data_IF_377396065179
#
_entry.id   IF_377396065179
#
_cell.length_a   1.000
_cell.length_b   1.000
_cell.length_c   1.000
_cell.angle_alpha   90.00
_cell.angle_beta   90.00
_cell.angle_gamma   90.00
#
_symmetry.space_group_name_H-M   'P 1'
#
loop_
_entity.id
_entity.type
_entity.pdbx_description
1 polymer ?
#
# COMPACT_ATOMS: atom_id res chain seq x y z
N UNK A 1 -29.98 -12.54 12.55
CA UNK A 1 -28.85 -12.43 11.88
C UNK A 1 -28.57 -12.66 10.68
N UNK A 2 -28.72 -11.36 9.61
CA UNK A 2 -28.85 -11.63 8.56
C UNK A 2 -27.80 -11.54 7.79
N UNK A 3 -27.71 -12.67 6.69
CA UNK A 3 -26.04 -13.41 5.89
C UNK A 3 -26.24 -12.22 4.63
N UNK A 4 -25.93 -11.24 4.94
CA UNK A 4 -26.16 -10.31 3.97
C UNK A 4 -24.55 -8.61 4.20
N UNK A 5 -23.67 -9.24 5.16
CA UNK A 5 -22.55 -8.67 5.52
C UNK A 5 -21.34 -8.98 5.40
N UNK A 6 -21.35 -9.93 4.05
CA UNK A 6 -20.24 -10.33 4.44
C UNK A 6 -19.32 -10.32 2.64
N UNK A 7 -20.04 -9.20 1.95
CA UNK A 7 -19.09 -8.99 0.81
C UNK A 7 -18.95 -7.77 0.35
N UNK A 8 -17.54 -7.49 0.83
CA UNK A 8 -16.29 -6.88 0.52
C UNK A 8 -15.53 -6.73 1.46
N UNK A 9 -14.53 -7.80 1.75
CA UNK A 9 -13.60 -7.59 2.75
C UNK A 9 -12.28 -7.25 1.82
N UNK A 10 -12.42 -5.58 1.32
CA UNK A 10 -11.13 -5.20 0.94
C UNK A 10 -10.16 -5.73 1.74
N UNK A 11 -8.84 -6.40 1.22
CA UNK A 11 -7.54 -7.08 2.16
C UNK A 11 -6.64 -5.41 1.77
N UNK A 12 -6.68 -4.45 2.72
CA UNK A 12 -5.54 -3.70 2.96
C UNK A 12 -3.63 -4.45 3.21
N UNK A 13 -2.75 -4.24 2.44
CA UNK A 13 -1.54 -4.51 2.96
C UNK A 13 -0.73 -3.20 3.32
N UNK A 14 -0.03 -3.45 4.04
CA UNK A 14 1.08 -2.53 4.80
C UNK A 14 2.24 -2.85 4.23
N UNK A 15 3.09 -2.24 3.64
CA UNK A 15 4.34 -2.47 3.15
C UNK A 15 5.56 -1.42 4.49
N UNK A 16 6.46 -1.74 4.73
CA UNK A 16 7.16 -0.61 5.37
C UNK A 16 7.64 -0.26 4.37
N UNK A 17 8.05 1.47 4.84
CA UNK A 17 8.40 2.14 3.79
C UNK A 17 10.01 2.02 3.70
N UNK A 18 10.94 1.19 4.73
CA UNK A 18 12.29 1.04 3.95
C UNK A 18 12.56 -0.04 3.31
N UNK A 19 11.44 -1.07 3.98
CA UNK A 19 11.24 -2.56 3.03
C UNK A 19 10.98 -1.93 1.37
N UNK A 20 10.19 -1.35 1.42
CA UNK A 20 9.10 -1.00 -0.10
C UNK A 20 10.69 -0.13 -0.70
N UNK A 21 11.29 0.50 -1.01
CA UNK A 21 12.12 1.25 -0.91
C UNK A 21 13.51 0.17 -1.06
N UNK A 22 13.99 -0.22 -0.60
CA UNK A 22 14.89 -1.17 0.03
C UNK A 22 15.09 -2.51 -1.31
N UNK A 23 13.62 -3.30 -0.87
CA UNK A 23 13.28 -4.77 -1.82
C UNK A 23 12.60 -5.01 -3.05
N UNK A 24 11.42 -4.03 -2.73
CA UNK A 24 10.80 -3.95 -3.60
C UNK A 24 11.51 -2.93 -5.19
N UNK A 25 11.86 -1.53 -4.68
CA UNK A 25 11.82 -0.90 -5.66
C UNK A 25 13.89 -1.31 -5.99
N UNK A 26 14.09 -2.23 -5.64
CA UNK A 26 15.16 -2.45 -5.92
C UNK A 26 15.58 -2.64 -7.62
N UNK A 27 16.47 -1.88 -8.04
CA UNK A 27 16.78 -1.67 -9.14
C UNK A 27 15.82 -1.19 -10.31
N UNK A 28 14.93 0.19 -9.51
CA UNK A 28 14.34 1.54 -10.01
C UNK A 28 14.35 2.29 -9.14
N UNK A 29 13.81 3.59 -9.39
CA UNK A 29 14.09 4.65 -9.05
C UNK A 29 12.47 4.44 -8.13
N UNK A 30 12.75 4.64 -6.73
CA UNK A 30 11.75 4.62 -5.87
C UNK A 30 10.51 5.73 -6.31
N UNK A 31 10.77 6.82 -6.53
CA UNK A 31 10.08 8.02 -6.68
C UNK A 31 9.17 7.59 -7.84
N UNK A 32 10.43 6.61 -9.16
CA UNK A 32 9.21 6.82 -10.49
C UNK A 32 7.97 5.65 -9.83
N UNK A 33 8.36 4.69 -9.22
CA UNK A 33 7.90 3.37 -9.29
C UNK A 33 6.52 3.64 -8.05
N UNK A 34 6.76 4.79 -6.82
CA UNK A 34 5.47 5.29 -6.38
C UNK A 34 4.62 6.03 -7.31
N UNK A 35 4.96 7.21 -8.07
CA UNK A 35 4.26 7.61 -9.32
C UNK A 35 3.28 6.75 -9.60
N UNK A 36 3.78 5.60 -10.73
CA UNK A 36 3.24 4.30 -11.16
C UNK A 36 2.00 4.25 -10.81
N UNK A 37 2.77 3.24 -9.23
CA UNK A 37 1.91 2.87 -8.37
C UNK A 37 0.71 3.92 -7.97
N UNK A 38 0.95 4.94 -7.82
CA UNK A 38 -0.28 5.94 -7.66
C UNK A 38 -0.82 6.05 -8.40
N UNK A 39 -0.98 6.32 -10.18
CA UNK A 39 -1.64 6.79 -11.06
C UNK A 39 -2.32 5.50 -11.71
N UNK A 40 -1.75 4.46 -10.84
CA UNK A 40 -2.85 3.17 -11.12
C UNK A 40 -3.48 2.85 -10.00
N UNK A 41 -3.83 3.70 -9.05
CA UNK A 41 -4.49 3.66 -7.94
C UNK A 41 -4.61 2.20 -6.84
N UNK A 42 -3.19 1.71 -7.10
CA UNK A 42 -2.87 0.63 -6.06
C UNK A 42 -2.01 1.27 -5.13
N UNK A 43 -1.45 2.32 -4.84
CA UNK A 43 -0.73 2.91 -3.46
C UNK A 43 -1.90 3.96 -3.39
N UNK A 44 -2.40 3.70 -1.95
CA UNK A 44 -3.15 4.83 -0.78
C UNK A 44 -2.58 5.82 -0.80
N UNK A 45 -2.81 6.78 -1.36
CA UNK A 45 -1.64 8.27 -0.40
C UNK A 45 -2.29 8.98 0.56
N UNK A 46 -2.13 9.52 1.63
CA UNK A 46 -2.56 10.21 2.72
C UNK A 46 -3.45 11.70 1.41
N UNK A 47 -4.88 12.06 2.40
CA UNK A 47 -5.13 13.17 2.05
C UNK A 47 -4.70 14.49 1.42
N UNK A 48 -3.31 14.63 1.83
CA UNK A 48 -2.08 15.92 0.97
C UNK A 48 -1.53 15.05 -0.21
N UNK A 49 -1.61 14.05 -0.74
CA UNK A 49 -0.84 13.37 -1.21
C UNK A 49 0.65 12.85 -1.02
N UNK A 50 0.93 12.87 0.16
CA UNK A 50 1.88 11.93 0.87
C UNK A 50 1.98 10.95 0.50
N UNK A 51 2.46 9.56 0.13
CA UNK A 51 2.82 7.92 -0.41
C UNK A 51 2.58 7.48 0.63
N UNK A 52 3.18 7.47 2.02
CA UNK A 52 3.28 6.91 2.79
C UNK A 52 2.63 7.30 4.39
N UNK A 53 2.77 6.65 5.05
CA UNK A 53 1.84 7.18 6.32
C UNK A 53 2.44 6.40 8.20
N UNK A 54 2.26 7.18 8.83
CA UNK A 54 2.87 5.98 10.28
C UNK A 54 1.38 5.81 10.85
N UNK A 55 1.20 4.10 11.16
CA UNK A 55 0.53 2.90 11.22
C UNK A 55 0.98 2.75 12.53
N UNK A 56 0.13 2.31 13.23
CA UNK A 56 0.31 1.01 14.58
C UNK A 56 -0.41 -0.07 13.57
N UNK A 57 1.00 -1.46 13.64
CA UNK A 57 0.76 -2.48 13.08
C UNK A 57 0.58 -3.06 14.73
N UNK A 58 -0.66 -3.86 15.10
CA UNK A 58 -0.92 -4.50 16.10
C UNK A 58 0.39 -5.72 16.26
N UNK A 59 0.87 -5.62 17.49
CA UNK A 59 2.21 -6.32 17.80
C UNK A 59 3.24 -6.43 16.99
N UNK A 60 3.72 -5.03 16.91
CA UNK A 60 4.96 -4.95 16.05
C UNK A 60 5.16 -3.35 16.83
N UNK A 61 4.31 -2.38 17.08
CA UNK A 61 4.26 -0.89 16.94
C UNK A 61 4.01 0.02 15.84
N UNK A 62 4.64 1.15 15.92
CA UNK A 62 4.34 2.43 14.51
C UNK A 62 5.36 1.87 13.26
N UNK A 63 5.14 1.65 12.17
CA UNK A 63 5.97 2.24 11.29
C UNK A 63 5.39 3.04 10.52
N UNK A 64 6.72 3.27 9.49
CA UNK A 64 6.36 4.45 8.22
C UNK A 64 5.87 3.31 6.74
N UNK A 65 4.51 3.40 6.69
CA UNK A 65 4.27 2.52 5.77
C UNK A 65 3.14 2.79 4.32
N UNK A 66 3.43 2.24 3.55
CA UNK A 66 2.83 2.24 2.28
C UNK A 66 1.38 1.62 2.19
N UNK A 67 0.20 2.14 1.85
CA UNK A 67 -0.89 1.32 2.28
C UNK A 67 -0.97 0.87 0.90
N UNK A 68 -0.93 -0.30 0.47
CA UNK A 68 -1.49 -0.97 -1.27
C UNK A 68 -2.83 -1.84 -0.88
N UNK A 69 -3.47 -1.44 -2.43
CA UNK A 69 -4.63 -2.54 -2.79
C UNK A 69 -4.61 -3.84 -3.38
N UNK A 70 -5.04 -4.38 -3.06
CA UNK A 70 -4.85 -6.03 -3.94
C UNK A 70 -4.35 -5.87 -5.24
N UNK A 71 -5.12 -5.03 -5.58
CA UNK A 71 -4.92 -4.97 -7.49
C UNK A 71 -3.06 -4.23 -7.77
N UNK A 72 -2.42 -4.42 -6.60
CA UNK A 72 -0.99 -4.89 -7.03
C UNK A 72 -1.14 -6.19 -7.93
N UNK A 73 -1.55 -7.06 -7.50
CA UNK A 73 -0.77 -8.22 -8.14
C UNK A 73 -2.15 -9.16 -9.10
N UNK A 74 -2.63 -8.03 -10.14
CA UNK A 74 -3.62 -8.03 -11.35
C UNK A 74 -3.13 -6.93 -11.92
N UNK A 75 -1.86 -6.16 -11.53
CA UNK A 75 -1.39 -4.90 -12.40
C UNK A 75 -0.48 -5.20 -13.48
N UNK A 76 -1.60 -5.15 -14.94
CA UNK A 76 -0.60 -5.30 -16.06
C UNK A 76 -0.03 -4.01 -16.49
N UNK A 77 1.05 -4.24 -16.93
CA UNK A 77 2.16 -2.63 -16.92
C UNK A 77 2.57 -2.77 -18.41
#
# INVERSE_FOLDING_TARGET
MSTGDAEHVETEYLIEAAVFCKDMCAGFDHKMVVKALMKHGVLMPRSDGYPYRQEYVPGYGKFMVYRVRPSIFTLEL
#
